data_IF_172278866651
#
_entry.id   IF_172278866651
#
_cell.length_a   1.000
_cell.length_b   1.000
_cell.length_c   1.000
_cell.angle_alpha   90.00
_cell.angle_beta   90.00
_cell.angle_gamma   90.00
#
_symmetry.space_group_name_H-M   'P 1'
#
loop_
_entity.id
_entity.type
_entity.pdbx_description
1 polymer ?
#
# COMPACT_ATOMS: atom_id res chain seq x y z
N UNK A 1 13.79 7.74 -12.50
CA UNK A 1 14.61 7.17 -11.25
C UNK A 1 14.44 5.64 -11.30
N UNK A 2 15.73 5.14 -11.39
CA UNK A 2 15.66 3.56 -11.30
C UNK A 2 16.17 2.84 -9.87
N UNK A 3 15.34 2.38 -8.92
CA UNK A 3 15.78 2.05 -8.01
C UNK A 3 16.50 0.14 -8.11
N UNK A 4 17.63 0.12 -8.22
CA UNK A 4 18.47 -0.70 -7.96
C UNK A 4 18.06 -2.14 -6.70
N UNK A 5 17.49 -2.93 -6.64
CA UNK A 5 17.97 -4.06 -6.08
C UNK A 5 19.31 -4.43 -5.50
N UNK A 6 19.28 -4.65 -4.24
CA UNK A 6 20.96 -5.33 -3.73
C UNK A 6 20.98 -6.04 -2.42
N UNK A 7 21.75 -7.25 -2.66
CA UNK A 7 21.52 -8.38 -1.59
C UNK A 7 22.16 -7.71 -0.62
N UNK A 8 22.34 -6.32 -0.05
CA UNK A 8 23.44 -6.02 0.78
C UNK A 8 22.70 -6.21 2.46
N UNK A 9 23.48 -6.72 2.88
CA UNK A 9 23.12 -6.81 4.81
C UNK A 9 22.97 -5.56 5.02
N UNK A 10 21.99 -4.85 5.49
CA UNK A 10 21.40 -3.62 5.43
C UNK A 10 20.20 -3.03 6.26
N UNK A 11 20.76 -2.35 7.45
CA UNK A 11 19.97 -2.07 9.08
C UNK A 11 18.69 -1.89 8.22
N UNK A 12 17.46 -2.07 9.09
CA UNK A 12 16.16 -1.76 8.92
C UNK A 12 16.16 -0.19 8.51
N UNK A 13 16.78 0.24 9.48
CA UNK A 13 17.18 1.95 9.13
C UNK A 13 17.40 2.61 7.56
N UNK A 14 18.37 1.87 7.16
CA UNK A 14 19.13 1.41 5.64
C UNK A 14 17.60 1.43 4.88
N UNK A 15 17.19 -0.26 4.97
CA UNK A 15 15.94 0.02 4.15
C UNK A 15 15.02 0.93 3.94
N UNK A 16 14.79 1.89 5.26
CA UNK A 16 13.43 2.83 4.90
C UNK A 16 14.21 3.75 4.64
N UNK A 17 15.33 4.37 4.62
CA UNK A 17 16.27 5.55 3.89
C UNK A 17 16.10 5.41 2.49
N UNK A 18 16.12 4.02 1.76
CA UNK A 18 16.57 3.47 0.71
C UNK A 18 14.73 3.56 -0.11
N UNK A 19 13.72 2.60 0.45
CA UNK A 19 12.41 2.96 -0.12
C UNK A 19 11.48 4.42 0.01
N UNK A 20 12.22 5.05 1.15
CA UNK A 20 11.71 6.74 0.62
C UNK A 20 12.53 7.12 -0.63
N UNK A 21 13.66 7.14 -0.68
CA UNK A 21 14.05 7.58 -2.25
C UNK A 21 13.34 7.26 -3.32
N UNK A 22 12.67 5.97 -3.53
CA UNK A 22 12.08 5.46 -4.63
C UNK A 22 11.07 5.24 -4.86
N UNK A 23 9.91 5.96 -3.61
CA UNK A 23 8.70 6.23 -3.89
C UNK A 23 8.29 7.40 -4.10
N UNK A 24 7.22 8.02 -5.39
CA UNK A 24 6.77 8.66 -5.85
C UNK A 24 6.27 9.57 -4.70
N UNK A 25 6.79 10.93 -4.54
CA UNK A 25 6.33 11.69 -3.27
C UNK A 25 4.98 12.26 -2.76
N UNK A 26 4.05 12.08 -4.26
CA UNK A 26 2.70 12.31 -4.00
C UNK A 26 2.09 11.47 -3.10
N UNK A 27 2.33 10.39 -3.41
CA UNK A 27 1.65 9.34 -2.33
C UNK A 27 2.00 8.92 -1.04
N UNK A 28 3.20 9.95 -0.58
CA UNK A 28 3.67 10.59 0.84
C UNK A 28 2.97 11.49 1.07
N UNK A 29 1.79 12.24 0.36
CA UNK A 29 1.14 13.38 0.87
C UNK A 29 -0.26 13.13 1.86
N UNK A 30 -0.69 11.33 1.14
CA UNK A 30 -2.04 10.87 1.83
C UNK A 30 -2.09 9.71 1.93
N UNK A 31 -2.67 8.27 2.94
CA UNK A 31 -2.43 7.54 3.06
C UNK A 31 -3.04 6.55 1.62
N UNK A 32 -2.66 6.31 1.13
CA UNK A 32 -3.27 4.97 0.33
C UNK A 32 -4.42 4.28 0.65
N UNK A 33 -4.17 4.03 1.95
CA UNK A 33 -6.05 2.80 2.12
C UNK A 33 -6.19 3.78 3.28
N UNK A 34 -6.39 4.99 3.23
CA UNK A 34 -7.83 5.98 4.49
C UNK A 34 -7.68 7.32 3.94
N UNK A 35 -6.75 7.63 2.93
CA UNK A 35 -6.65 8.82 3.15
C UNK A 35 -5.88 10.29 3.99
N UNK A 36 -5.69 9.86 5.26
CA UNK A 36 -5.20 10.46 6.35
C UNK A 36 -3.82 11.23 5.65
N UNK A 37 -3.66 12.38 5.85
CA UNK A 37 -2.04 12.56 6.00
C UNK A 37 -1.26 12.76 7.59
N UNK A 38 -1.66 12.09 7.81
CA UNK A 38 -0.80 11.78 9.92
C UNK A 38 -0.05 11.07 9.34
N UNK A 39 1.41 10.93 10.15
CA UNK A 39 1.77 10.10 10.33
C UNK A 39 2.21 8.67 9.33
N UNK A 40 2.94 9.94 8.15
CA UNK A 40 2.95 8.94 6.89
C UNK A 40 4.06 8.21 7.22
N UNK A 41 4.49 7.22 6.50
CA UNK A 41 5.32 6.23 6.17
C UNK A 41 5.65 5.44 4.81
N UNK A 42 6.14 4.88 4.43
CA UNK A 42 6.71 3.93 3.41
C UNK A 42 6.16 2.43 3.49
N UNK A 43 5.01 2.06 2.83
CA UNK A 43 4.79 0.34 2.98
C UNK A 43 4.80 -0.02 1.68
N UNK A 44 5.58 -1.87 2.14
CA UNK A 44 5.88 -2.65 1.31
C UNK A 44 4.67 -3.36 0.93
N UNK A 45 4.37 -3.38 -0.31
CA UNK A 45 2.80 -4.11 -0.40
C UNK A 45 3.15 -5.38 -0.57
N UNK A 46 3.62 -6.10 -0.76
CA UNK A 46 4.02 -7.63 -0.77
C UNK A 46 5.18 -8.12 0.28
N UNK A 47 5.15 -7.30 1.40
CA UNK A 47 5.52 -7.72 2.62
C UNK A 47 7.38 -7.83 2.40
N UNK A 48 8.20 -7.45 1.22
CA UNK A 48 9.15 -7.54 1.30
C UNK A 48 9.91 -6.15 1.35
N UNK A 49 10.88 -5.87 2.37
CA UNK A 49 11.57 -4.95 2.42
C UNK A 49 12.89 -4.37 1.46
N UNK A 50 12.98 -5.64 1.02
CA UNK A 50 14.02 -5.50 -0.16
C UNK A 50 13.49 -4.85 -1.21
N UNK A 51 12.45 -5.43 -1.56
CA UNK A 51 11.48 -5.18 -2.89
C UNK A 51 11.30 -3.56 -3.05
N UNK A 52 12.24 -2.72 -3.55
CA UNK A 52 12.43 -1.53 -3.55
C UNK A 52 11.37 -1.02 -5.30
N UNK A 53 10.97 -2.01 -5.92
CA UNK A 53 10.05 -1.37 -6.88
C UNK A 53 9.21 -0.33 -6.29
N UNK A 54 8.75 0.43 -7.46
CA UNK A 54 8.20 1.83 -6.75
C UNK A 54 6.55 1.41 -6.97
N UNK A 55 6.28 0.19 -8.19
CA UNK A 55 4.66 -0.15 -7.92
C UNK A 55 4.75 -1.18 -6.74
N UNK A 56 5.90 -1.54 -5.60
CA UNK A 56 5.49 -1.84 -5.15
C UNK A 56 5.25 -0.85 -3.62
N UNK A 57 5.52 0.13 -2.95
CA UNK A 57 5.81 1.20 -2.37
C UNK A 57 4.32 1.89 -2.12
N UNK A 58 3.73 2.24 -1.45
CA UNK A 58 2.84 2.72 -1.58
C UNK A 58 2.79 3.86 -0.10
N UNK A 59 2.50 4.88 0.31
CA UNK A 59 2.24 6.16 1.38
C UNK A 59 1.05 5.45 2.26
N UNK A 60 1.51 4.88 3.38
CA UNK A 60 0.28 4.83 4.63
C UNK A 60 0.63 5.57 5.63
N UNK A 61 -0.17 6.19 6.49
CA UNK A 61 0.09 6.23 8.04
C UNK A 61 0.31 5.41 9.08
N UNK A 62 0.54 5.72 9.96
CA UNK A 62 1.44 4.77 10.85
C UNK A 62 0.10 3.15 11.28
N UNK A 63 -1.10 3.81 11.39
CA UNK A 63 -1.99 2.85 11.72
C UNK A 63 -2.17 1.82 10.80
N UNK A 64 -2.42 2.65 9.63
CA UNK A 64 -2.72 1.55 8.44
C UNK A 64 -1.40 0.59 8.22
N UNK A 65 -0.13 1.19 8.16
CA UNK A 65 0.93 0.29 8.14
C UNK A 65 1.28 -0.94 9.26
N UNK A 66 0.88 -0.38 10.02
CA UNK A 66 0.72 -1.31 11.64
C UNK A 66 -0.78 -2.75 11.25
N UNK A 67 -1.78 -2.27 10.93
CA UNK A 67 -2.92 -3.26 10.83
C UNK A 67 -2.35 -4.27 9.70
N UNK A 68 -2.16 -3.63 8.72
CA UNK A 68 -1.64 -4.14 7.27
C UNK A 68 -0.71 -5.30 7.12
N UNK A 69 0.12 -4.81 7.70
CA UNK A 69 1.86 -5.55 8.51
C UNK A 69 1.38 -6.48 9.31
N UNK A 70 0.60 -6.59 9.99
CA UNK A 70 -0.26 -7.66 10.92
C UNK A 70 -1.08 -8.79 9.57
N UNK A 71 -1.27 -8.12 8.86
CA UNK A 71 -2.09 -9.09 7.88
C UNK A 71 -1.57 -9.44 6.43
N UNK A 72 0.01 -9.07 6.50
CA UNK A 72 0.57 -9.40 5.79
C UNK A 72 1.08 -10.99 6.26
N UNK A 73 1.66 -10.56 7.78
CA UNK A 73 2.28 -11.29 8.60
C UNK A 73 1.27 -12.74 8.69
N UNK A 74 0.16 -12.63 9.21
CA UNK A 74 -1.11 -13.66 9.09
C UNK A 74 -1.17 -14.72 8.02
N UNK A 75 -1.28 -14.12 6.65
CA UNK A 75 -1.12 -14.90 5.74
C UNK A 75 0.42 -15.23 4.78
N UNK A 76 1.04 -14.96 5.87
CA UNK A 76 2.67 -15.56 5.53
C UNK A 76 3.41 -14.96 4.09
N UNK A 77 2.12 -13.29 3.62
CA UNK A 77 3.10 -12.69 2.52
C UNK A 77 4.08 -12.05 3.18
N UNK A 78 5.45 -12.03 2.23
CA UNK A 78 6.52 -11.21 2.70
C UNK A 78 7.31 -12.85 3.00
N UNK A 79 7.52 -13.81 3.14
CA UNK A 79 8.14 -14.61 2.99
C UNK A 79 8.95 -15.09 2.23
N UNK A 80 10.22 -15.40 2.34
CA UNK A 80 10.68 -15.92 0.79
C UNK A 80 10.49 -17.22 -0.46
N UNK A 81 9.28 -17.66 0.29
CA UNK A 81 8.02 -18.62 -0.48
C UNK A 81 7.29 -17.96 -1.35
N UNK A 82 7.33 -16.91 -1.48
CA UNK A 82 6.04 -15.81 -1.86
C UNK A 82 6.26 -15.64 -3.17
N UNK A 83 6.59 -16.51 -4.49
CA UNK A 83 7.01 -15.72 -5.45
C UNK A 83 5.41 -15.70 -6.39
N UNK A 84 4.44 -16.23 -6.00
CA UNK A 84 3.16 -16.31 -6.61
C UNK A 84 2.42 -15.01 -7.06
N UNK A 85 2.90 -13.77 -6.97
CA UNK A 85 2.78 -12.56 -7.50
C UNK A 85 3.23 -12.01 -9.11
N UNK A 86 3.53 -13.48 -9.62
CA UNK A 86 3.94 -13.24 -10.96
C UNK A 86 3.27 -13.86 -11.78
N UNK A 87 1.96 -14.58 -11.26
CA UNK A 87 1.29 -15.83 -12.01
C UNK A 87 0.29 -15.09 -12.85
N UNK A 88 -0.59 -13.90 -12.10
CA UNK A 88 -2.08 -13.69 -12.04
C UNK A 88 -1.71 -11.94 -13.32
N UNK A 89 -2.32 -11.92 -14.23
CA UNK A 89 -2.28 -9.97 -14.74
C UNK A 89 -3.15 -9.62 -14.43
N UNK A 90 -3.05 -9.26 -13.22
CA UNK A 90 -3.96 -7.89 -12.43
C UNK A 90 -4.03 -7.11 -13.13
N UNK A 91 -5.20 -6.36 -13.14
CA UNK A 91 -5.59 -5.14 -13.94
C UNK A 91 -5.39 -4.25 -12.56
N UNK A 92 -4.77 -3.00 -13.29
CA UNK A 92 -4.59 -1.78 -11.78
C UNK A 92 -6.39 -1.43 -11.55
N UNK A 93 -6.84 -0.92 -10.50
CA UNK A 93 -8.04 -0.55 -10.07
C UNK A 93 -9.12 0.80 -11.26
N UNK A 94 -10.06 0.23 -11.91
CA UNK A 94 -10.27 1.66 -12.95
C UNK A 94 -11.03 2.48 -12.18
N UNK A 95 -12.27 2.10 -10.96
CA UNK A 95 -12.93 3.05 -10.55
C UNK A 95 -12.62 2.71 -8.82
N UNK A 96 -13.29 4.09 -7.87
CA UNK A 96 -13.06 3.86 -6.92
C UNK A 96 -13.70 2.78 -6.13
N UNK A 97 -14.67 2.08 -6.65
CA UNK A 97 -15.30 0.96 -6.06
C UNK A 97 -14.30 0.08 -5.82
N UNK A 98 -13.57 -0.72 -6.76
CA UNK A 98 -12.82 -1.60 -7.15
C UNK A 98 -11.59 -1.52 -5.93
N UNK A 99 -11.09 0.10 -5.98
CA UNK A 99 -9.95 0.40 -5.44
C UNK A 99 -10.31 0.21 -4.01
N UNK A 100 -11.56 0.39 -3.12
CA UNK A 100 -12.40 0.14 -2.17
C UNK A 100 -12.40 -1.10 -1.65
N UNK A 101 -12.56 -1.80 -2.59
CA UNK A 101 -12.64 -3.46 -2.37
C UNK A 101 -11.12 -4.12 -1.95
N UNK A 102 -10.04 -3.78 -3.01
CA UNK A 102 -8.86 -3.88 -2.69
C UNK A 102 -8.41 -3.70 -1.36
N UNK A 103 -8.88 -2.54 -0.91
CA UNK A 103 -8.63 -1.24 0.34
C UNK A 103 -9.04 -2.56 1.50
N UNK A 104 -9.92 -3.02 1.38
CA UNK A 104 -11.08 -3.32 2.74
C UNK A 104 -10.34 -4.64 3.10
N UNK A 105 -9.99 -5.34 1.76
CA UNK A 105 -9.27 -6.62 1.26
C UNK A 105 -8.44 -6.64 2.29
N UNK A 106 -7.89 -5.44 2.41
CA UNK A 106 -5.98 -5.30 2.78
C UNK A 106 -6.39 -4.83 4.25
N UNK A 107 -7.37 -4.42 4.74
CA UNK A 107 -7.80 -4.36 6.50
C UNK A 107 -8.36 -5.49 6.91
N UNK A 108 -8.36 -6.61 6.25
CA UNK A 108 -9.17 -8.06 6.46
C UNK A 108 -10.26 -7.62 7.17
N UNK A 109 -11.32 -6.26 5.95
CA UNK A 109 -12.59 -5.79 6.15
C UNK A 109 -13.44 -6.44 5.07
N UNK A 110 -13.07 -7.05 3.99
CA UNK A 110 -14.00 -7.81 2.80
C UNK A 110 -12.93 -9.25 2.62
N UNK A 111 -13.95 -10.37 2.09
CA UNK A 111 -13.55 -11.23 1.34
C UNK A 111 -13.92 -11.48 0.14
N UNK A 112 -14.02 -10.13 -0.45
CA UNK A 112 -14.36 -10.15 -1.82
C UNK A 112 -13.23 -10.00 -2.89
N UNK A 113 -12.20 -9.80 -2.23
CA UNK A 113 -10.37 -10.42 -2.75
C UNK A 113 -10.13 -10.67 -1.71
N UNK A 114 -8.98 -11.77 -2.02
CA UNK A 114 -7.83 -12.15 -1.34
C UNK A 114 -6.89 -10.91 -1.19
N UNK A 115 -5.80 -11.50 0.12
CA UNK A 115 -4.79 -10.33 0.26
C UNK A 115 -3.78 -10.21 -0.93
N UNK A 116 -3.63 -11.30 -1.62
CA UNK A 116 -2.66 -11.97 -2.79
C UNK A 116 -3.59 -10.62 -3.92
N UNK A 117 -4.76 -10.68 -3.97
CA UNK A 117 -5.55 -9.95 -5.43
C UNK A 117 -5.39 -8.72 -5.45
N UNK A 118 -5.51 -8.48 -3.69
CA UNK A 118 -5.70 -7.41 -3.57
C UNK A 118 -4.02 -6.57 -3.84
N UNK A 119 -3.23 -6.84 -3.04
CA UNK A 119 -1.99 -6.49 -3.82
C UNK A 119 -1.44 -5.91 -5.51
N UNK A 120 -1.66 -7.08 -5.83
CA UNK A 120 -1.57 -7.23 -7.33
C UNK A 120 -2.21 -6.15 -8.14
N UNK A 121 -3.71 -6.02 -7.90
CA UNK A 121 -4.22 -4.96 -7.96
C UNK A 121 -3.72 -3.73 -7.53
N UNK A 122 -3.29 -3.20 -5.98
CA UNK A 122 -2.74 -2.09 -5.94
C UNK A 122 -1.44 -1.85 -6.36
N UNK A 123 -1.06 -2.61 -6.72
CA UNK A 123 0.64 -2.94 -7.48
C UNK A 123 0.56 -2.15 -8.89
N UNK A 124 -0.52 -2.48 -9.74
CA UNK A 124 -0.75 -2.46 -11.44
C UNK A 124 -1.81 -1.11 -11.11
N UNK A 125 -2.27 -0.64 -10.01
CA UNK A 125 -2.92 0.88 -10.11
C UNK A 125 -1.66 1.69 -10.17
N UNK A 126 -1.77 2.69 -11.24
CA UNK A 126 -0.34 3.22 -10.82
C UNK A 126 -0.26 4.57 -9.62
N UNK A 127 0.50 4.91 -9.24
CA UNK A 127 0.89 5.92 -8.25
C UNK A 127 -0.04 7.37 -8.49
N UNK A 128 -0.14 7.64 -9.26
CA UNK A 128 -1.06 8.68 -9.57
C UNK A 128 -2.43 8.53 -9.21
N UNK A 129 -3.20 7.61 -10.11
CA UNK A 129 -4.60 7.22 -9.46
C UNK A 129 -4.67 6.82 -8.30
N UNK A 130 -3.51 5.88 -7.28
CA UNK A 130 -3.35 5.55 -6.26
C UNK A 130 -3.78 7.05 -5.56
N UNK A 131 -3.33 8.09 -5.60
CA UNK A 131 -2.96 9.55 -5.07
C UNK A 131 -4.54 9.97 -5.40
N UNK A 132 -4.85 10.04 -6.35
CA UNK A 132 -6.50 10.21 -6.39
C UNK A 132 -7.24 9.67 -5.87
N UNK A 133 -7.49 8.37 -5.57
CA UNK A 133 -8.44 7.50 -5.21
C UNK A 133 -8.31 8.08 -3.90
N UNK A 134 -7.28 7.82 -3.15
CA UNK A 134 -6.85 8.30 -1.57
C UNK A 134 -7.90 10.18 -1.92
N UNK A 135 -7.17 11.00 -2.76
CA UNK A 135 -8.13 12.28 -2.27
C UNK A 135 -10.06 11.95 -2.43
N UNK A 136 -9.88 11.40 -3.47
CA UNK A 136 -11.91 11.53 -3.58
C UNK A 136 -12.52 10.46 -2.20
N UNK A 137 -11.25 9.55 -1.45
CA UNK A 137 -12.00 8.73 0.27
C UNK A 137 -12.17 9.91 0.59
N UNK A 138 -10.99 10.84 0.89
CA UNK A 138 -10.88 11.77 1.91
C UNK A 138 -12.66 13.15 1.23
N UNK A 139 -12.47 13.10 0.35
CA UNK A 139 -13.92 14.11 -0.07
C UNK A 139 -14.86 13.78 0.29
N UNK A 140 -15.19 12.29 -0.26
CA UNK A 140 -16.23 11.82 0.65
C UNK A 140 -16.37 11.59 2.23
N UNK A 141 -15.03 11.71 2.80
CA UNK A 141 -15.50 11.66 4.07
C UNK A 141 -15.82 13.11 4.87
N UNK A 142 -15.16 14.11 4.05
CA UNK A 142 -15.78 15.15 4.59
C UNK A 142 -17.22 15.74 4.34
N UNK A 143 -17.58 15.27 2.71
CA UNK A 143 -18.55 15.46 3.02
C UNK A 143 -19.71 15.16 3.50
N UNK A 144 -19.21 13.78 4.87
CA UNK A 144 -20.17 12.89 5.31
C UNK A 144 -19.74 13.28 6.81
N UNK A 145 -18.70 14.32 7.17
CA UNK A 145 -18.24 14.87 8.28
C UNK A 145 -17.33 13.68 9.32
N UNK A 146 -16.93 12.41 8.34
CA UNK A 146 -16.41 11.30 9.02
C UNK A 146 -14.53 11.61 8.73
N UNK A 147 -14.66 12.99 8.58
CA UNK A 147 -13.00 12.96 8.43
C UNK A 147 -12.27 13.44 9.93
N UNK A 148 -13.24 13.55 10.72
CA UNK A 148 -12.21 13.53 12.26
C UNK A 148 -12.25 12.43 12.85
N UNK A 149 -13.09 11.25 12.43
CA UNK A 149 -12.36 10.05 12.78
C UNK A 149 -11.59 8.83 11.99
N UNK A 150 -10.56 9.61 12.14
CA UNK A 150 -9.76 8.12 11.79
C UNK A 150 -9.14 7.40 12.82
N UNK A 151 -9.76 6.13 12.44
CA UNK A 151 -9.39 4.96 14.05
C UNK A 151 -7.71 5.45 13.93
N UNK A 152 -7.17 5.57 14.98
CA UNK A 152 -5.76 5.46 15.38
C UNK A 152 -5.17 4.67 16.00
#
# INVERSE_FOLDING_TARGET
>A
MTCKRTNDDVTDRQHRRRSRQCIDEKQMKRCGFCGSSRNMRVHHLNGDESDRNPKNLIGACHACNGLIGHLLKRHNIGRRVDLEYKKNPAQGARNLSQWMIAIKSMKGESEEMTPRQAIAMIRETSPNRRSQFADDIWKIRRAKGTDRKVPF
#
